data_IF_012567247538
#
_entry.id   IF_012567247538
#
_cell.length_a   1.000
_cell.length_b   1.000
_cell.length_c   1.000
_cell.angle_alpha   90.00
_cell.angle_beta   90.00
_cell.angle_gamma   90.00
#
_symmetry.space_group_name_H-M   'P 1'
#
loop_
_entity.id
_entity.type
_entity.pdbx_description
1 polymer ?
#
# COMPACT_ATOMS: atom_id res chain seq x y z
N UNK A 1 5.81 -15.80 -29.77
CA UNK A 1 7.12 -16.80 -29.30
C UNK A 1 7.38 -15.86 -27.86
N UNK A 2 8.02 -16.78 -26.94
CA UNK A 2 8.65 -16.56 -25.05
C UNK A 2 9.81 -15.44 -25.58
N UNK A 3 9.19 -14.64 -24.52
CA UNK A 3 10.64 -13.60 -24.73
C UNK A 3 10.94 -13.17 -23.49
N UNK A 4 12.17 -12.62 -23.07
CA UNK A 4 12.08 -12.51 -21.79
C UNK A 4 12.76 -10.88 -21.15
N UNK A 5 12.04 -9.83 -20.59
CA UNK A 5 11.51 -8.78 -20.13
C UNK A 5 12.22 -8.16 -18.84
N UNK A 6 12.64 -7.38 -18.88
CA UNK A 6 12.78 -6.95 -17.58
C UNK A 6 11.76 -6.81 -16.11
N UNK A 7 11.36 -6.92 -15.32
CA UNK A 7 10.54 -6.74 -14.55
C UNK A 7 10.01 -5.46 -13.86
N UNK A 8 9.30 -5.12 -14.14
CA UNK A 8 8.58 -3.34 -14.31
C UNK A 8 8.29 -2.87 -12.78
N UNK A 9 8.19 -4.18 -11.91
CA UNK A 9 8.45 -4.12 -10.62
C UNK A 9 9.11 -3.41 -10.06
N UNK A 10 10.29 -3.64 -10.40
CA UNK A 10 12.09 -2.81 -9.89
C UNK A 10 11.47 -1.43 -10.69
N UNK A 11 12.20 -0.40 -9.59
CA UNK A 11 12.17 1.28 -9.46
C UNK A 11 12.83 1.74 -10.55
N UNK A 12 13.82 1.10 -10.52
CA UNK A 12 14.44 1.80 -11.74
C UNK A 12 14.52 1.34 -13.22
N UNK A 13 13.73 -0.06 -13.29
CA UNK A 13 12.99 -0.23 -14.79
C UNK A 13 11.61 0.43 -14.65
N UNK A 14 10.68 0.66 -13.87
CA UNK A 14 9.69 1.30 -13.81
C UNK A 14 10.00 2.69 -14.33
N UNK A 15 11.22 3.21 -13.71
CA UNK A 15 11.58 4.83 -13.98
C UNK A 15 11.68 5.04 -15.11
N UNK A 16 12.68 4.14 -16.17
CA UNK A 16 13.21 3.75 -17.44
C UNK A 16 11.85 3.76 -18.15
N UNK A 17 10.99 3.07 -18.11
CA UNK A 17 10.03 2.36 -18.88
C UNK A 17 8.87 4.19 -19.02
N UNK A 18 8.54 4.57 -17.98
CA UNK A 18 8.26 5.70 -17.56
C UNK A 18 9.01 7.24 -18.42
N UNK A 19 10.08 7.05 -18.60
CA UNK A 19 10.90 8.43 -19.46
C UNK A 19 10.57 8.13 -21.02
N UNK A 20 9.92 7.20 -21.06
CA UNK A 20 9.50 7.23 -22.55
C UNK A 20 7.85 7.65 -22.76
N UNK A 21 7.87 9.56 -23.35
CA UNK A 21 6.44 10.33 -23.07
C UNK A 21 5.41 9.27 -24.01
N UNK A 22 5.50 8.61 -24.74
CA UNK A 22 4.42 7.22 -25.74
C UNK A 22 4.13 6.28 -24.53
N UNK A 23 4.72 6.23 -24.33
CA UNK A 23 4.96 4.64 -23.01
C UNK A 23 3.74 5.52 -21.25
N UNK A 24 4.79 6.51 -21.22
CA UNK A 24 3.76 7.51 -20.04
C UNK A 24 2.41 7.77 -20.43
N UNK A 25 2.16 8.15 -21.36
CA UNK A 25 0.93 8.28 -22.31
C UNK A 25 0.04 7.37 -22.42
N UNK A 26 0.32 6.14 -23.11
CA UNK A 26 0.01 4.82 -22.92
C UNK A 26 -0.45 4.16 -21.83
N UNK A 27 0.23 3.87 -20.67
CA UNK A 27 -0.35 3.42 -19.21
C UNK A 27 -0.91 4.15 -18.77
N UNK A 28 -0.83 6.04 -18.63
CA UNK A 28 -1.68 6.88 -17.92
C UNK A 28 -3.36 6.94 -18.28
N UNK A 29 -3.42 6.65 -20.30
CA UNK A 29 -4.54 7.09 -20.65
C UNK A 29 -5.24 5.35 -20.27
N UNK A 30 -4.39 4.54 -20.55
CA UNK A 30 -5.42 3.22 -19.89
C UNK A 30 -5.99 3.29 -18.57
N UNK A 31 -4.92 3.58 -17.87
CA UNK A 31 -5.85 3.71 -16.30
C UNK A 31 -6.79 4.69 -15.49
N UNK A 32 -6.49 6.21 -16.77
CA UNK A 32 -7.48 7.29 -16.47
C UNK A 32 -8.78 6.99 -17.32
N UNK A 33 -8.75 5.43 -17.67
CA UNK A 33 -9.58 4.98 -19.46
C UNK A 33 -10.27 6.61 -20.10
N UNK A 34 -9.06 7.94 -20.18
CA UNK A 34 -9.38 8.54 -21.05
C UNK A 34 -8.39 9.19 -21.32
N UNK A 35 -8.08 9.81 -23.45
CA UNK A 35 -6.85 9.65 -23.75
C UNK A 35 -5.85 11.12 -22.68
N UNK A 36 -4.75 10.70 -23.01
CA UNK A 36 -3.86 11.26 -22.06
C UNK A 36 -2.78 12.17 -23.65
N UNK A 37 -3.44 13.23 -24.11
CA UNK A 37 -3.00 13.35 -25.53
C UNK A 37 -1.24 14.47 -24.88
N UNK A 38 -0.73 15.21 -23.57
CA UNK A 38 0.10 15.63 -23.64
C UNK A 38 0.51 14.92 -21.87
N UNK A 39 2.00 14.54 -22.10
CA UNK A 39 2.17 14.42 -20.72
C UNK A 39 3.69 15.19 -20.42
N UNK A 40 3.71 15.88 -19.36
CA UNK A 40 4.89 16.46 -18.33
C UNK A 40 5.89 15.70 -17.21
N UNK A 41 6.39 15.24 -16.92
CA UNK A 41 7.45 15.25 -15.84
C UNK A 41 7.64 16.40 -14.73
N UNK A 42 6.38 16.44 -13.82
CA UNK A 42 7.38 17.47 -13.01
C UNK A 42 8.10 17.26 -12.11
N UNK A 43 9.25 17.94 -12.44
CA UNK A 43 10.62 17.65 -11.55
C UNK A 43 10.62 18.22 -10.15
N UNK A 44 9.98 17.57 -9.09
CA UNK A 44 9.99 18.05 -8.01
C UNK A 44 11.16 16.61 -7.39
N UNK A 45 12.58 17.28 -7.02
CA UNK A 45 13.14 16.25 -6.22
C UNK A 45 13.11 17.60 -4.86
N UNK A 46 12.33 16.24 -3.51
CA UNK A 46 12.52 16.13 -2.75
C UNK A 46 13.48 15.29 -1.89
N UNK A 47 15.06 15.59 -1.81
CA UNK A 47 16.06 14.92 -1.11
C UNK A 47 15.86 14.53 -0.07
N UNK A 48 14.86 13.79 0.63
CA UNK A 48 14.76 13.08 1.86
C UNK A 48 15.74 11.84 1.65
N UNK A 49 16.59 11.49 2.90
CA UNK A 49 18.02 10.96 2.98
C UNK A 49 17.99 9.72 2.35
N UNK A 50 18.97 8.94 1.55
CA UNK A 50 19.06 7.62 0.77
C UNK A 50 18.61 6.93 1.03
N UNK A 51 18.26 6.59 2.47
CA UNK A 51 17.31 5.38 2.88
C UNK A 51 15.92 5.23 2.25
N UNK A 52 15.37 6.53 2.02
CA UNK A 52 13.85 6.12 1.83
C UNK A 52 14.06 6.37 -0.26
N UNK A 53 15.21 6.30 -0.33
CA UNK A 53 14.98 6.26 -1.86
C UNK A 53 14.50 4.90 -2.74
N UNK A 54 14.55 4.22 -1.98
CA UNK A 54 14.16 2.31 -2.60
C UNK A 54 12.97 1.92 -2.37
N UNK A 55 12.13 2.41 -0.96
CA UNK A 55 10.96 1.87 -0.68
C UNK A 55 10.11 1.87 -1.30
N UNK A 56 10.15 3.57 -2.42
CA UNK A 56 9.24 3.83 -3.12
C UNK A 56 9.66 4.62 -3.93
N UNK A 57 8.55 4.33 -5.17
CA UNK A 57 9.19 5.05 -6.17
C UNK A 57 7.69 6.11 -6.72
N UNK A 58 7.92 7.42 -7.16
CA UNK A 58 7.34 8.35 -7.10
C UNK A 58 7.48 9.33 -8.42
N UNK A 59 6.47 9.30 -9.67
CA UNK A 59 6.68 10.15 -10.26
C UNK A 59 5.44 11.38 -10.47
N UNK A 60 5.71 12.18 -10.40
CA UNK A 60 4.39 13.27 -10.60
C UNK A 60 4.33 14.16 -12.42
N UNK A 61 3.34 13.88 -12.91
CA UNK A 61 3.35 14.18 -14.27
C UNK A 61 1.50 15.40 -14.03
N UNK A 62 2.07 16.20 -14.73
CA UNK A 62 1.51 17.07 -15.26
C UNK A 62 1.00 16.81 -16.61
N UNK A 63 -0.73 16.48 -16.86
CA UNK A 63 -1.48 15.51 -17.76
C UNK A 63 -2.71 16.46 -18.60
N UNK A 64 -2.31 16.56 -19.57
CA UNK A 64 -3.70 17.41 -20.62
C UNK A 64 -4.65 15.77 -20.96
N UNK A 65 -5.56 15.75 -20.72
CA UNK A 65 -6.70 14.91 -20.31
C UNK A 65 -7.80 15.18 -21.20
N UNK A 66 -8.10 14.58 -22.69
CA UNK A 66 -9.54 14.52 -23.39
C UNK A 66 -10.69 14.35 -22.38
N UNK A 67 -11.36 15.24 -21.80
CA UNK A 67 -12.65 15.19 -21.24
C UNK A 67 -13.88 14.56 -22.85
N UNK A 68 -14.75 13.75 -22.06
CA UNK A 68 -16.31 13.30 -22.60
C UNK A 68 -16.71 14.78 -23.57
N UNK A 69 -16.63 15.49 -23.26
CA UNK A 69 -17.30 16.74 -24.37
C UNK A 69 -16.20 17.32 -25.67
N UNK A 70 -15.06 16.72 -25.58
CA UNK A 70 -13.79 16.99 -26.77
C UNK A 70 -13.03 17.90 -25.38
N UNK A 71 -13.29 18.83 -24.49
CA UNK A 71 -11.94 19.53 -24.61
C UNK A 71 -11.10 19.17 -23.31
N UNK A 72 -9.86 19.66 -23.18
CA UNK A 72 -8.47 19.35 -22.43
C UNK A 72 -8.52 19.83 -21.59
N UNK A 73 -8.61 18.77 -20.35
CA UNK A 73 -8.24 19.20 -18.64
C UNK A 73 -6.80 19.13 -18.84
N UNK A 74 -6.19 20.14 -17.92
CA UNK A 74 -5.03 20.14 -17.07
C UNK A 74 -5.10 19.40 -15.77
N UNK A 75 -4.76 17.75 -15.53
CA UNK A 75 -4.45 17.65 -14.26
C UNK A 75 -3.52 17.20 -13.61
N UNK A 76 -2.66 16.98 -12.23
CA UNK A 76 -1.89 16.31 -11.59
C UNK A 76 -2.02 14.70 -11.90
N UNK A 77 -0.94 13.97 -12.03
CA UNK A 77 -1.03 12.76 -11.45
C UNK A 77 -0.13 12.54 -10.47
N UNK A 78 -0.25 12.10 -9.62
CA UNK A 78 0.62 11.61 -8.55
C UNK A 78 0.79 9.74 -8.76
N UNK A 79 1.54 9.74 -9.57
CA UNK A 79 2.08 7.73 -9.53
C UNK A 79 3.17 7.54 -8.60
N UNK A 80 2.65 6.80 -7.65
CA UNK A 80 3.40 5.97 -6.39
C UNK A 80 3.18 4.54 -6.60
N UNK A 81 4.79 4.14 -6.31
CA UNK A 81 4.46 2.76 -6.93
C UNK A 81 5.48 2.13 -4.86
N UNK A 82 4.78 0.75 -4.22
CA UNK A 82 5.33 0.45 -3.11
C UNK A 82 4.86 -1.11 -3.26
N UNK A 83 5.98 -1.71 -1.91
CA UNK A 83 5.92 -2.73 -2.14
C UNK A 83 5.45 -3.21 -0.32
N UNK A 84 5.62 -1.84 0.12
CA UNK A 84 5.38 -1.92 1.49
C UNK A 84 4.27 -1.81 2.26
N UNK A 85 3.48 -2.51 3.04
CA UNK A 85 1.68 -2.41 3.46
C UNK A 85 1.97 -0.39 4.29
N UNK A 86 3.28 -0.38 5.06
CA UNK A 86 3.42 0.69 5.99
C UNK A 86 3.47 2.49 5.62
N UNK A 87 3.67 2.20 4.03
CA UNK A 87 4.04 3.45 3.27
C UNK A 87 2.64 4.26 3.39
N UNK A 88 1.94 4.23 3.85
CA UNK A 88 0.11 5.28 3.63
C UNK A 88 1.10 6.63 3.72
N UNK A 89 1.33 6.19 5.23
CA UNK A 89 1.89 7.89 6.02
C UNK A 89 2.83 8.62 5.04
N UNK A 90 3.24 8.29 4.53
CA UNK A 90 4.11 8.55 3.65
C UNK A 90 3.18 9.63 2.03
N UNK A 91 2.90 8.64 1.63
CA UNK A 91 1.34 8.86 0.63
C UNK A 91 0.92 10.05 0.82
N UNK A 92 0.48 9.78 2.12
CA UNK A 92 0.09 11.49 2.82
C UNK A 92 0.80 12.54 2.89
N UNK A 93 1.65 12.30 3.05
CA UNK A 93 2.60 13.65 3.10
C UNK A 93 3.00 14.12 1.92
N UNK A 94 3.52 13.40 0.59
CA UNK A 94 3.31 13.33 -0.77
C UNK A 94 2.34 14.17 -1.46
N UNK A 95 0.99 13.76 -0.97
CA UNK A 95 -0.08 14.56 -1.20
C UNK A 95 -0.02 16.18 -0.67
N UNK A 96 -0.04 15.64 0.78
CA UNK A 96 -0.19 17.22 1.44
C UNK A 96 1.35 18.45 0.85
N UNK A 97 2.15 17.58 0.62
CA UNK A 97 3.24 18.53 -0.42
C UNK A 97 2.26 19.20 -1.84
N UNK A 98 1.54 18.46 -2.28
CA UNK A 98 0.92 18.95 -3.57
C UNK A 98 -0.04 19.93 -3.57
N UNK A 99 -0.89 19.55 -2.44
CA UNK A 99 -1.93 20.49 -2.09
C UNK A 99 -1.40 21.93 -1.89
N UNK A 100 0.16 21.61 -1.24
CA UNK A 100 0.83 23.21 -0.44
C UNK A 100 1.62 23.48 -1.47
N UNK A 101 1.64 23.19 -2.67
CA UNK A 101 2.59 23.83 -3.79
C UNK A 101 1.64 24.96 -4.17
N UNK A 102 2.44 25.90 -4.39
CA UNK A 102 2.28 27.16 -5.00
C UNK A 102 1.81 27.15 -7.08
N UNK A 103 3.26 25.85 -7.11
CA UNK A 103 3.22 25.96 -8.33
C UNK A 103 1.63 24.94 -9.24
N UNK A 104 1.34 24.55 -8.26
CA UNK A 104 -0.03 23.83 -8.45
C UNK A 104 -1.58 24.31 -8.64
N UNK A 105 -1.26 25.76 -8.60
CA UNK A 105 -2.34 26.57 -9.03
C UNK A 105 -2.64 27.06 -10.37
N UNK A 106 -3.79 27.12 -10.55
CA UNK A 106 -4.52 27.69 -12.45
C UNK A 106 -4.75 28.77 -11.22
N UNK A 107 -4.19 30.18 -12.37
CA UNK A 107 -5.36 31.27 -12.15
C UNK A 107 -5.88 31.54 -13.14
N UNK A 108 -6.38 30.99 -13.74
CA UNK A 108 -7.49 31.17 -14.99
C UNK A 108 -8.82 31.88 -14.57
N UNK A 109 -8.99 33.01 -14.92
CA UNK A 109 -9.82 34.20 -14.47
C UNK A 109 -10.07 33.84 -13.26
N UNK A 110 -9.77 33.54 -12.19
CA UNK A 110 -9.13 34.19 -10.80
C UNK A 110 -8.01 34.38 -10.13
N UNK A 111 -7.93 35.58 -9.46
CA UNK A 111 -6.25 36.10 -9.38
C UNK A 111 -6.05 35.01 -7.97
N UNK A 112 -6.84 34.77 -7.09
CA UNK A 112 -6.30 33.84 -6.73
C UNK A 112 -6.10 32.49 -6.74
N UNK A 113 -6.73 32.28 -7.50
CA UNK A 113 -6.65 30.72 -8.62
C UNK A 113 -7.34 29.79 -7.93
N UNK A 114 -7.35 28.26 -8.32
CA UNK A 114 -7.95 27.52 -7.95
C UNK A 114 -6.85 26.32 -7.77
N UNK A 115 -6.53 25.02 -7.19
CA UNK A 115 -5.80 23.73 -7.33
C UNK A 115 -6.14 23.12 -8.76
N UNK A 116 -4.95 23.02 -9.11
CA UNK A 116 -4.93 21.78 -10.54
C UNK A 116 -5.72 20.67 -9.81
N UNK A 117 -6.48 20.17 -10.67
CA UNK A 117 -7.19 18.57 -9.98
C UNK A 117 -6.55 17.49 -10.06
N UNK A 118 -6.53 16.92 -9.06
CA UNK A 118 -5.43 15.62 -9.17
C UNK A 118 -6.07 14.67 -9.04
N UNK A 119 -5.57 13.12 -9.51
CA UNK A 119 -5.75 12.06 -9.63
C UNK A 119 -4.46 11.18 -9.36
N UNK A 120 -4.36 10.50 -8.05
CA UNK A 120 -3.69 9.35 -7.87
C UNK A 120 -3.46 7.70 -8.01
N UNK A 121 -2.67 7.52 -8.24
CA UNK A 121 -2.44 6.02 -8.81
C UNK A 121 -1.21 5.28 -8.03
N UNK A 122 -1.62 4.53 -7.14
CA UNK A 122 -1.22 3.49 -6.57
C UNK A 122 -0.75 2.15 -7.38
N UNK A 123 0.37 1.56 -7.35
CA UNK A 123 0.80 0.63 -7.85
C UNK A 123 1.73 -0.37 -6.84
N UNK A 124 0.23 -0.89 -6.00
CA UNK A 124 0.88 -2.13 -5.15
C UNK A 124 1.33 -3.26 -5.52
N UNK A 125 3.11 -3.59 -4.41
CA UNK A 125 3.21 -4.84 -4.51
C UNK A 125 2.69 -5.31 -3.19
N UNK A 126 1.23 -5.33 -3.26
CA UNK A 126 0.99 -6.07 -1.84
C UNK A 126 -0.89 -5.78 -2.04
N UNK A 127 -1.41 -6.94 -1.20
CA UNK A 127 -3.12 -6.93 -1.32
C UNK A 127 -3.79 -5.46 -0.12
N UNK A 128 -4.84 -5.24 -0.64
CA UNK A 128 -5.35 -4.06 0.10
C UNK A 128 -6.49 -4.67 1.19
N UNK A 129 -6.29 -5.40 2.09
CA UNK A 129 -7.37 -5.98 2.99
C UNK A 129 -7.94 -7.14 2.31
N UNK A 130 -9.16 -7.04 2.75
CA UNK A 130 -9.97 -8.57 1.89
C UNK A 130 -10.49 -8.21 0.68
N UNK A 131 -9.64 -7.17 -0.36
CA UNK A 131 -10.75 -6.48 -1.77
C UNK A 131 -10.08 -7.07 -2.38
N UNK A 132 -10.75 -8.13 -3.57
CA UNK A 132 -10.22 -9.38 -4.55
C UNK A 132 -10.09 -8.38 -5.76
N UNK A 133 -10.38 -7.21 -6.01
CA UNK A 133 -10.69 -6.47 -7.44
C UNK A 133 -8.79 -6.04 -7.91
N UNK A 134 -8.27 -6.75 -8.53
CA UNK A 134 -6.96 -6.33 -8.90
C UNK A 134 -6.99 -4.50 -9.22
N UNK A 135 -7.96 -3.80 -9.58
CA UNK A 135 -8.09 -2.42 -10.11
C UNK A 135 -9.18 -2.05 -9.78
N UNK A 136 -8.94 -1.04 -8.53
CA UNK A 136 -10.07 0.07 -8.13
C UNK A 136 -9.84 1.52 -8.37
N UNK A 137 -11.26 1.70 -8.88
CA UNK A 137 -11.05 3.38 -8.90
C UNK A 137 -11.62 4.00 -7.74
N UNK A 138 -11.74 4.73 -7.06
CA UNK A 138 -11.89 5.60 -5.64
C UNK A 138 -12.54 7.23 -6.62
N UNK A 139 -13.56 7.25 -6.93
CA UNK A 139 -13.82 8.50 -7.15
C UNK A 139 -14.59 9.40 -6.01
N UNK A 140 -14.58 10.32 -5.90
CA UNK A 140 -15.61 11.33 -4.69
C UNK A 140 -16.88 11.83 -5.70
N UNK A 141 -17.85 12.18 -5.20
CA UNK A 141 -19.33 12.83 -5.60
C UNK A 141 -19.31 13.63 -4.56
N UNK A 142 -20.35 14.85 -4.93
CA UNK A 142 -20.59 15.94 -4.08
C UNK A 142 -22.46 15.25 -3.54
N UNK A 143 -22.77 15.38 -2.52
CA UNK A 143 -24.66 15.40 -2.35
C UNK A 143 -24.95 16.27 -1.68
N UNK A 144 -26.07 16.79 -1.24
CA UNK A 144 -26.77 17.76 -0.82
C UNK A 144 -26.96 17.17 1.01
N UNK A 145 -27.62 18.11 1.99
CA UNK A 145 -28.13 18.03 3.06
C UNK A 145 -28.73 16.34 3.40
N UNK A 146 -29.99 16.41 2.26
CA UNK A 146 -30.70 14.76 2.46
C UNK A 146 -30.00 13.65 1.60
N UNK A 147 -28.73 13.97 1.46
CA UNK A 147 -27.83 12.70 0.59
C UNK A 147 -27.87 12.01 -0.77
N UNK A 148 -28.65 13.59 -1.13
CA UNK A 148 -29.49 13.32 -2.81
C UNK A 148 -27.79 13.63 -3.63
N UNK A 149 -27.57 12.86 -4.71
CA UNK A 149 -26.38 13.46 -5.57
C UNK A 149 -26.48 15.05 -6.08
N UNK A 150 -25.60 15.30 -6.17
CA UNK A 150 -25.57 17.15 -6.83
C UNK A 150 -24.78 16.92 -8.15
N UNK A 151 -25.49 17.16 -9.39
CA UNK A 151 -24.71 16.65 -10.63
C UNK A 151 -25.17 18.16 -11.33
N UNK A 152 -25.36 19.62 -10.68
CA UNK A 152 -25.80 20.47 -11.62
C UNK A 152 -24.80 21.30 -10.91
N UNK A 153 -23.65 22.13 -11.66
CA UNK A 153 -22.92 22.74 -11.02
C UNK A 153 -21.50 21.87 -10.66
N UNK A 154 -21.46 20.53 -10.95
CA UNK A 154 -20.25 20.04 -10.79
C UNK A 154 -19.77 18.95 -11.63
N UNK A 155 -18.38 19.26 -12.47
CA UNK A 155 -17.56 19.35 -11.37
C UNK A 155 -17.23 20.90 -11.31
N UNK A 156 -17.15 21.41 -10.21
CA UNK A 156 -16.14 22.80 -9.68
C UNK A 156 -14.97 22.98 -9.24
N UNK A 157 -14.19 24.20 -10.04
CA UNK A 157 -13.01 24.09 -9.61
C UNK A 157 -12.68 24.47 -8.22
N UNK A 158 -13.64 24.98 -7.38
CA UNK A 158 -12.90 24.94 -6.15
C UNK A 158 -13.14 23.93 -5.36
N UNK A 159 -14.90 22.85 -5.81
CA UNK A 159 -14.62 21.42 -4.87
C UNK A 159 -13.12 20.75 -5.60
N UNK A 160 -13.28 20.51 -6.91
CA UNK A 160 -12.29 19.92 -7.44
C UNK A 160 -10.54 20.21 -6.80
N UNK A 161 -10.42 21.24 -6.14
CA UNK A 161 -9.49 21.81 -5.77
C UNK A 161 -9.36 21.35 -4.12
N UNK A 162 -10.38 20.53 -3.40
CA UNK A 162 -10.31 20.48 -2.36
C UNK A 162 -10.01 18.75 -2.27
N UNK A 163 -9.80 17.79 -2.84
CA UNK A 163 -10.41 16.33 -3.32
C UNK A 163 -9.98 15.62 -4.58
N UNK A 164 -9.35 14.86 -4.55
CA UNK A 164 -8.72 13.83 -5.83
C UNK A 164 -9.35 12.65 -5.57
N UNK A 165 -9.40 11.97 -6.75
CA UNK A 165 -9.49 10.79 -7.13
C UNK A 165 -8.34 9.98 -7.05
N UNK A 166 -8.92 8.13 -6.88
CA UNK A 166 -7.62 7.13 -6.83
C UNK A 166 -7.74 6.49 -7.56
N UNK A 167 -6.26 5.67 -7.88
CA UNK A 167 -6.57 4.66 -9.12
C UNK A 167 -5.97 3.48 -8.49
N UNK A 168 -6.51 2.71 -7.72
CA UNK A 168 -5.15 1.46 -7.15
C UNK A 168 -5.10 0.25 -8.01
N UNK A 169 -3.78 -0.13 -7.84
CA UNK A 169 -3.82 -1.47 -8.69
C UNK A 169 -2.85 -2.44 -7.60
N UNK A 170 -3.79 -3.35 -7.41
CA UNK A 170 -3.27 -4.82 -6.49
C UNK A 170 -1.95 -5.70 -7.65
N UNK A 171 -1.01 -5.38 -7.99
CA UNK A 171 -0.36 -6.34 -8.86
C UNK A 171 0.00 -7.74 -8.46
N UNK A 172 -0.29 -8.36 -6.98
CA UNK A 172 -0.46 -9.61 -6.86
C UNK A 172 -2.30 -10.43 -7.50
N UNK A 173 -2.79 -9.40 -7.45
CA UNK A 173 -3.90 -9.90 -7.96
C UNK A 173 -4.28 -9.70 -9.39
N UNK A 174 -2.82 -9.90 -10.22
CA UNK A 174 -2.69 -9.25 -11.94
C UNK A 174 -2.60 -10.80 -11.95
N UNK A 175 -3.72 -11.57 -13.39
CA UNK A 175 -3.57 -12.80 -13.69
C UNK A 175 -3.58 -13.10 -14.96
N UNK A 176 -2.88 -12.01 -15.89
CA UNK A 176 -2.16 -11.93 -17.08
C UNK A 176 -3.98 -12.20 -17.89
N UNK A 177 -4.83 -11.76 -17.72
CA UNK A 177 -6.36 -11.70 -18.37
C UNK A 177 -5.96 -10.38 -19.65
N UNK A 178 -6.36 -10.43 -20.69
CA UNK A 178 -6.51 -9.77 -21.24
C UNK A 178 -7.69 -9.45 -21.92
N UNK A 179 -9.34 -8.50 -21.29
CA UNK A 179 -10.27 -8.87 -21.67
C UNK A 179 -10.11 -7.27 -22.16
N UNK A 180 -9.08 -6.29 -22.29
CA UNK A 180 -9.22 -4.82 -22.20
C UNK A 180 -8.13 -4.33 -22.10
N UNK A 181 -7.95 -3.11 -22.45
CA UNK A 181 -6.87 -2.61 -22.90
C UNK A 181 -6.03 -2.44 -21.63
N UNK A 182 -6.90 -1.89 -20.66
CA UNK A 182 -5.79 -1.79 -19.38
C UNK A 182 -5.23 -2.80 -18.87
N UNK A 183 -5.87 -4.05 -18.66
CA UNK A 183 -5.56 -5.46 -18.62
C UNK A 183 -4.51 -5.97 -19.26
N UNK A 184 -5.09 -5.33 -20.78
CA UNK A 184 -3.39 -5.98 -21.74
C UNK A 184 -2.12 -5.08 -21.38
N UNK A 185 -2.33 -3.76 -20.68
CA UNK A 185 -1.28 -3.09 -20.85
C UNK A 185 -0.27 -3.41 -19.14
N UNK A 186 -1.35 -3.87 -18.02
CA UNK A 186 -1.10 -4.30 -16.63
C UNK A 186 -0.70 -5.35 -17.04
N UNK A 187 -0.48 -6.06 -18.19
CA UNK A 187 0.03 -7.61 -18.29
C UNK A 187 1.17 -7.58 -17.90
N UNK A 188 2.07 -7.06 -18.27
CA UNK A 188 3.31 -6.53 -18.33
C UNK A 188 3.80 -6.82 -16.61
N UNK A 189 2.92 -6.55 -15.97
CA UNK A 189 3.55 -5.85 -14.27
C UNK A 189 3.04 -7.76 -13.44
N UNK A 190 2.05 -8.90 -14.53
CA UNK A 190 1.81 -9.98 -14.05
C UNK A 190 2.73 -10.70 -13.57
N UNK A 191 2.81 -10.97 -11.92
CA UNK A 191 4.22 -11.72 -10.98
C UNK A 191 4.21 -13.11 -10.89
N UNK A 192 2.69 -13.81 -11.80
CA UNK A 192 2.48 -14.73 -12.35
C UNK A 192 3.54 -15.71 -13.22
N UNK A 193 4.01 -14.62 -13.84
CA UNK A 193 5.01 -14.92 -15.03
C UNK A 193 6.39 -14.31 -15.08
N UNK A 194 6.61 -14.58 -13.35
CA UNK A 194 8.11 -14.05 -13.40
C UNK A 194 9.02 -15.41 -13.16
N UNK A 195 9.72 -15.61 -13.45
CA UNK A 195 11.24 -16.22 -13.75
C UNK A 195 11.07 -16.97 -12.39
N UNK A 196 11.74 -18.66 -12.48
CA UNK A 196 11.67 -18.64 -11.09
C UNK A 196 13.28 -18.64 -10.46
N UNK A 197 14.23 -18.51 -11.29
CA UNK A 197 15.54 -18.48 -10.44
C UNK A 197 15.98 -16.87 -10.68
N UNK A 198 15.23 -16.23 -11.44
CA UNK A 198 16.03 -14.94 -11.69
C UNK A 198 14.81 -13.76 -11.60
N UNK A 199 14.63 -13.40 -10.38
CA UNK A 199 12.93 -12.36 -10.13
C UNK A 199 13.30 -11.08 -10.87
N UNK A 200 14.09 -11.00 -11.28
CA UNK A 200 14.11 -9.33 -12.19
C UNK A 200 13.98 -9.37 -13.57
N UNK A 201 13.15 -10.41 -14.27
CA UNK A 201 12.60 -10.76 -15.20
C UNK A 201 11.37 -11.60 -15.08
N UNK A 202 11.01 -11.22 -16.88
CA UNK A 202 9.49 -11.94 -16.76
C UNK A 202 9.50 -12.48 -17.77
N UNK A 203 8.59 -13.75 -18.56
CA UNK A 203 8.72 -14.19 -19.32
C UNK A 203 7.22 -14.19 -19.94
N UNK A 204 6.87 -13.51 -21.03
CA UNK A 204 5.88 -13.14 -22.03
C UNK A 204 6.31 -13.28 -22.89
N UNK A 205 4.50 -14.02 -23.62
CA UNK A 205 4.43 -14.43 -25.05
C UNK A 205 3.95 -13.15 -26.59
N UNK A 206 5.02 -12.67 -26.55
CA UNK A 206 5.06 -11.18 -27.57
C UNK A 206 3.97 -11.75 -28.69
N UNK A 207 3.43 -13.00 -29.16
CA UNK A 207 2.30 -12.86 -29.81
C UNK A 207 1.17 -12.37 -29.49
N UNK A 208 0.70 -12.40 -28.31
CA UNK A 208 0.13 -11.86 -27.81
C UNK A 208 -0.40 -10.59 -28.20
N UNK A 209 0.69 -9.92 -28.36
CA UNK A 209 0.83 -8.49 -28.54
C UNK A 209 1.04 -7.67 -30.06
N UNK A 210 0.78 -9.19 -31.08
CA UNK A 210 1.53 -8.78 -32.08
C UNK A 210 0.04 -7.90 -32.81
N UNK A 211 0.49 -6.51 -33.80
CA UNK A 211 0.12 -5.82 -33.89
C UNK A 211 -0.51 -4.29 -33.63
N UNK A 212 0.26 -4.87 -32.05
CA UNK A 212 -0.13 -3.31 -31.14
C UNK A 212 1.11 -2.77 -30.93
N UNK A 213 1.00 -1.17 -31.78
CA UNK A 213 2.01 -0.39 -31.69
C UNK A 213 2.99 0.07 -30.38
N UNK A 214 1.55 0.03 -29.16
CA UNK A 214 2.24 0.58 -27.86
C UNK A 214 2.72 -0.26 -27.14
N UNK A 215 2.18 -1.15 -27.14
CA UNK A 215 2.22 -2.66 -26.39
C UNK A 215 3.86 -3.08 -26.64
N UNK A 216 4.33 -3.10 -27.99
CA UNK A 216 5.76 -3.59 -28.93
C UNK A 216 6.49 -2.55 -28.43
N UNK A 217 6.00 -1.40 -28.21
CA UNK A 217 7.28 -0.40 -27.83
C UNK A 217 7.38 -0.60 -26.07
N UNK A 218 6.46 -0.55 -25.60
CA UNK A 218 6.54 -1.23 -23.78
C UNK A 218 7.66 -2.54 -23.54
N UNK A 219 7.33 -3.30 -24.44
CA UNK A 219 7.63 -4.93 -24.59
C UNK A 219 9.73 -4.36 -25.02
N UNK A 220 10.03 -3.78 -25.96
CA UNK A 220 11.04 -3.49 -26.45
C UNK A 220 11.78 -2.98 -25.39
N UNK A 221 11.15 -1.43 -24.63
CA UNK A 221 11.58 -0.82 -23.76
C UNK A 221 12.23 -1.88 -22.53
N UNK A 222 11.51 -2.80 -22.22
CA UNK A 222 11.65 -3.64 -20.91
C UNK A 222 12.60 -4.70 -21.18
N UNK A 223 12.75 -5.02 -22.07
CA UNK A 223 13.80 -5.73 -23.79
C UNK A 223 15.08 -5.29 -23.37
N UNK A 224 15.42 -3.81 -23.62
CA UNK A 224 16.38 -2.74 -23.63
C UNK A 224 16.92 -2.93 -21.84
N UNK A 225 16.18 -2.46 -20.83
CA UNK A 225 16.35 -2.49 -19.80
C UNK A 225 16.51 -3.84 -19.09
N UNK A 226 16.26 -5.01 -19.44
CA UNK A 226 16.72 -6.47 -19.26
C UNK A 226 18.35 -6.49 -19.95
N UNK A 227 18.86 -5.97 -20.65
CA UNK A 227 20.36 -5.76 -21.36
C UNK A 227 21.05 -4.50 -20.99
N UNK A 228 20.59 -3.83 -20.45
CA UNK A 228 21.03 -2.83 -19.64
C UNK A 228 21.94 -3.31 -18.22
N UNK A 229 23.49 -2.74 -18.17
CA UNK A 229 24.18 -3.16 -17.21
C UNK A 229 23.99 -2.21 -15.66
N UNK A 230 23.24 -0.96 -15.85
CA UNK A 230 22.84 -0.23 -15.03
C UNK A 230 21.90 -0.72 -14.46
N UNK A 231 20.82 -0.86 -15.22
CA UNK A 231 19.80 -1.11 -14.42
C UNK A 231 19.57 -2.70 -13.99
N UNK A 232 20.29 -3.52 -14.06
CA UNK A 232 20.59 -4.69 -13.55
C UNK A 232 21.55 -4.32 -12.04
N UNK A 233 22.60 -3.66 -12.03
CA UNK A 233 22.98 -3.40 -11.09
C UNK A 233 21.63 -2.56 -10.13
N UNK A 234 21.54 -1.75 -10.39
CA UNK A 234 20.23 -0.97 -10.02
C UNK A 234 18.79 -2.35 -9.03
N UNK A 235 19.00 -2.92 -10.03
CA UNK A 235 17.77 -4.15 -9.56
C UNK A 235 19.01 -4.68 -8.70
N UNK A 236 19.78 -4.84 -8.80
CA UNK A 236 20.32 -5.80 -7.34
C UNK A 236 20.75 -4.72 -5.96
N UNK A 237 21.02 -4.08 -5.93
CA UNK A 237 20.31 -3.00 -4.88
C UNK A 237 19.15 -3.06 -4.29
N UNK A 238 18.29 -2.82 -5.75
CA UNK A 238 16.63 -2.95 -4.73
C UNK A 238 16.55 -4.50 -4.03
N UNK A 239 16.67 -5.40 -4.99
CA UNK A 239 16.51 -7.01 -4.56
C UNK A 239 17.36 -7.31 -3.28
N UNK A 240 18.60 -6.87 -2.53
CA UNK A 240 19.11 -6.41 -1.12
C UNK A 240 18.38 -5.92 -0.27
N UNK A 241 18.48 -4.89 -0.26
CA UNK A 241 17.15 -3.87 0.37
C UNK A 241 15.82 -4.61 0.46
N UNK A 242 14.69 -5.32 -0.30
CA UNK A 242 14.36 -5.94 -0.01
C UNK A 242 14.12 -7.54 0.57
N UNK A 243 15.14 -8.28 0.24
CA UNK A 243 15.59 -9.10 1.14
C UNK A 243 15.89 -8.45 2.48
N UNK A 244 16.28 -7.86 2.70
CA UNK A 244 16.98 -7.17 4.20
C UNK A 244 15.24 -6.92 4.80
N UNK A 245 14.18 -6.15 4.45
CA UNK A 245 13.02 -5.93 4.83
C UNK A 245 12.22 -7.62 5.10
N UNK A 246 12.40 -8.41 3.85
CA UNK A 246 11.51 -9.90 4.00
C UNK A 246 12.32 -10.25 5.23
N UNK A 247 13.31 -10.23 5.57
CA UNK A 247 13.88 -11.07 6.44
C UNK A 247 13.73 -10.37 7.96
N UNK A 248 13.52 -8.70 8.20
CA UNK A 248 12.97 -8.44 9.23
C UNK A 248 11.84 -8.36 9.43
N UNK A 249 10.99 -8.55 8.45
CA UNK A 249 9.60 -8.93 8.86
C UNK A 249 9.30 -10.41 8.87
N UNK A 250 9.68 -11.42 8.37
CA UNK A 250 10.16 -12.83 9.08
C UNK A 250 10.69 -12.95 10.65
N UNK A 251 11.60 -12.29 10.60
CA UNK A 251 12.10 -11.76 12.64
C UNK A 251 10.55 -11.54 13.05
N UNK A 252 9.89 -10.39 13.03
CA UNK A 252 8.56 -9.82 13.71
C UNK A 252 7.85 -10.97 13.58
N UNK A 253 7.26 -11.38 12.39
CA UNK A 253 6.63 -12.44 12.81
C UNK A 253 6.46 -13.45 13.53
N UNK A 254 7.79 -14.06 13.37
CA UNK A 254 8.27 -15.29 14.70
C UNK A 254 8.10 -14.71 16.01
N UNK A 255 8.72 -13.64 16.27
CA UNK A 255 8.09 -12.69 17.65
C UNK A 255 7.31 -12.50 18.27
N UNK A 256 6.04 -11.93 17.26
CA UNK A 256 5.03 -11.54 17.50
C UNK A 256 4.12 -12.97 17.74
N UNK A 257 4.30 -14.16 16.92
CA UNK A 257 3.72 -15.39 17.50
C UNK A 257 4.30 -15.90 18.80
N UNK A 258 5.85 -15.82 19.16
CA UNK A 258 6.10 -15.85 20.49
C UNK A 258 5.77 -15.18 21.76
N UNK A 259 5.14 -13.61 21.27
CA UNK A 259 4.64 -12.99 22.04
C UNK A 259 3.25 -13.64 23.01
N UNK A 260 2.45 -13.60 21.75
CA UNK A 260 0.99 -14.64 21.50
C UNK A 260 1.05 -15.58 22.57
N UNK A 261 2.19 -16.73 22.24
CA UNK A 261 2.06 -17.88 22.89
C UNK A 261 2.20 -17.59 24.14
N UNK A 262 3.51 -16.77 24.89
CA UNK A 262 3.33 -16.54 26.15
C UNK A 262 2.54 -15.84 26.66
N UNK A 263 1.63 -14.92 26.09
CA UNK A 263 0.21 -14.09 26.64
C UNK A 263 -0.89 -14.99 26.97
N UNK A 264 -0.94 -16.43 26.36
CA UNK A 264 -1.64 -17.67 26.07
C UNK A 264 -1.44 -18.18 27.62
N UNK A 265 -0.23 -18.43 27.45
CA UNK A 265 0.65 -18.87 28.94
C UNK A 265 0.13 -18.30 30.33
N UNK A 266 0.45 -17.14 30.33
CA UNK A 266 0.16 -15.85 31.50
C UNK A 266 -1.21 -16.29 31.62
N UNK A 267 -2.07 -16.19 30.75
CA UNK A 267 -3.95 -16.35 31.05
C UNK A 267 -3.64 -17.86 31.74
N UNK A 268 -3.24 -18.69 31.03
CA UNK A 268 -4.22 -19.65 32.04
C UNK A 268 -2.90 -19.59 33.26
N UNK A 269 -1.95 -19.70 33.56
CA UNK A 269 -1.64 -19.19 34.71
C UNK A 269 -2.21 -18.77 35.69
N UNK A 270 -2.54 -17.29 35.32
CA UNK A 270 -3.65 -16.32 36.48
C UNK A 270 -4.70 -17.29 36.39
N UNK A 271 -5.15 -17.92 35.76
CA UNK A 271 -6.48 -18.48 35.69
C UNK A 271 -6.40 -19.52 37.12
N UNK A 272 -5.05 -20.42 36.85
CA UNK A 272 -4.92 -21.44 37.75
C UNK A 272 -4.38 -20.76 39.24
N UNK A 273 -3.90 -19.89 39.45
CA UNK A 273 -4.01 -18.81 40.22
C UNK A 273 -5.03 -18.33 41.03
N UNK A 274 -6.02 -17.67 40.16
CA UNK A 274 -7.48 -17.16 40.85
C UNK A 274 -8.22 -18.59 41.21
N UNK A 275 -8.10 -19.78 40.48
CA UNK A 275 -9.13 -21.05 41.30
C UNK A 275 -8.31 -21.72 42.33
N UNK A 276 -6.84 -21.87 42.25
CA UNK A 276 -6.04 -21.97 43.67
C UNK A 276 -6.76 -20.78 45.05
N UNK A 277 -6.58 -19.35 44.61
CA UNK A 277 -6.61 -18.44 45.64
C UNK A 277 -8.13 -18.73 46.04
N UNK A 278 -9.26 -19.15 45.11
CA UNK A 278 -10.77 -19.13 45.58
C UNK A 278 -10.68 -20.78 46.74
N UNK A 279 -10.37 -21.46 46.45
CA UNK A 279 -10.24 -23.02 46.73
C UNK A 279 -9.31 -22.79 48.37
N UNK A 280 -8.17 -21.90 48.40
CA UNK A 280 -7.22 -21.43 49.69
C UNK A 280 -8.31 -20.20 50.79
N UNK A 281 -9.03 -19.63 50.09
CA UNK A 281 -10.14 -19.03 50.54
C UNK A 281 -11.38 -20.10 51.32
N UNK A 282 -11.80 -20.40 50.67
CA UNK A 282 -12.71 -21.42 50.70
C UNK A 282 -12.44 -22.52 51.89
N UNK A 283 -11.07 -22.96 51.95
CA UNK A 283 -10.54 -24.06 52.97
C UNK A 283 -10.38 -22.84 54.13
N UNK A 284 -10.04 -22.28 53.97
CA UNK A 284 -9.71 -21.12 55.68
C UNK A 284 -11.30 -20.83 56.14
N UNK A 285 -12.21 -20.89 55.17
CA UNK A 285 -13.33 -20.63 55.53
C UNK A 285 -14.20 -21.45 56.42
N UNK A 286 -13.60 -22.85 55.66
CA UNK A 286 -14.39 -23.91 56.38
C UNK A 286 -13.61 -24.30 57.70
N UNK A 287 -12.33 -24.16 57.91
CA UNK A 287 -11.28 -24.54 59.23
C UNK A 287 -11.66 -23.42 60.13
N UNK A 288 -12.02 -21.80 59.97
CA UNK A 288 -12.92 -20.92 60.56
C UNK A 288 -14.02 -21.31 61.29
N UNK A 289 -14.74 -22.21 60.39
CA UNK A 289 -16.74 -22.60 60.87
C UNK A 289 -16.04 -23.64 62.01
N UNK A 290 -15.12 -24.73 61.63
CA UNK A 290 -14.84 -25.58 62.52
C UNK A 290 -14.72 -25.25 63.68
N UNK A 291 -14.44 -24.03 63.98
CA UNK A 291 -14.04 -23.70 65.45
C UNK A 291 -12.18 -24.09 65.46
N UNK A 292 -11.29 -23.87 64.28
CA UNK A 292 -9.63 -23.80 64.85
C UNK A 292 -9.64 -22.01 64.69
N UNK A 293 -9.14 -21.81 65.64
CA UNK A 293 -7.72 -20.68 65.57
C UNK A 293 -7.31 -19.74 64.85
N UNK A 294 -6.99 -18.75 64.55
CA UNK A 294 -6.74 -17.99 63.05
C UNK A 294 -5.25 -18.20 63.16
N UNK A 295 -4.48 -18.70 64.31
CA UNK A 295 -3.10 -18.50 64.87
C UNK A 295 -2.72 -20.00 64.41
N UNK A 296 -3.70 -21.10 64.71
CA UNK A 296 -3.69 -22.49 64.36
C UNK A 296 -3.74 -22.94 62.98
N UNK A 297 -4.61 -22.33 62.26
CA UNK A 297 -4.79 -22.06 60.67
C UNK A 297 -3.33 -21.60 60.03
N UNK A 298 -2.99 -20.81 60.50
CA UNK A 298 -1.38 -19.98 60.21
C UNK A 298 -0.15 -20.67 60.21
N UNK A 299 -0.28 -21.80 61.26
CA UNK A 299 0.62 -22.47 61.45
C UNK A 299 0.54 -24.08 60.26
N UNK A 300 -0.71 -23.85 60.82
CA UNK A 300 -0.42 -25.28 59.69
C UNK A 300 -0.62 -24.85 58.06
N UNK A 301 -1.16 -23.90 57.96
CA UNK A 301 -1.18 -23.52 56.39
C UNK A 301 0.36 -22.93 55.83
N UNK A 302 1.35 -22.94 56.87
CA UNK A 302 2.75 -21.73 57.41
C UNK A 302 2.46 -20.50 56.06
N UNK A 303 1.85 -20.08 56.33
CA UNK A 303 1.26 -18.35 56.74
C UNK A 303 1.28 -17.69 57.66
N UNK A 304 1.03 -16.27 57.49
CA UNK A 304 1.07 -15.52 58.59
C UNK A 304 -0.51 -15.29 58.90
N UNK A 305 -0.76 -15.12 60.31
CA UNK A 305 -1.85 -15.01 60.86
C UNK A 305 -2.94 -13.75 60.47
N UNK A 306 -2.47 -12.89 59.74
CA UNK A 306 -2.93 -11.51 59.01
C UNK A 306 -3.19 -12.38 57.71
N UNK A 307 -2.40 -12.94 57.32
CA UNK A 307 -2.88 -13.65 56.01
C UNK A 307 -3.94 -14.08 56.17
N UNK A 308 -4.35 -14.98 56.97
CA UNK A 308 -5.39 -15.65 57.02
C UNK A 308 -6.69 -14.91 57.41
N UNK A 309 -6.17 -13.98 58.52
CA UNK A 309 -7.44 -12.68 58.40
C UNK A 309 -7.91 -12.03 57.35
N UNK A 310 -6.93 -11.66 56.51
CA UNK A 310 -6.87 -11.42 55.03
C UNK A 310 -8.24 -11.84 54.20
N UNK A 311 -7.53 -13.08 53.68
CA UNK A 311 -8.16 -14.17 52.86
C UNK A 311 -9.45 -14.41 53.35
N UNK A 312 -9.75 -14.76 54.89
CA UNK A 312 -10.79 -14.95 55.60
C UNK A 312 -11.80 -14.21 55.21
N UNK A 313 -11.99 -12.60 55.86
CA UNK A 313 -12.53 -11.44 55.21
C UNK A 313 -12.95 -10.97 54.05
N UNK A 314 -12.31 -11.67 52.62
CA UNK A 314 -12.61 -11.16 51.09
C UNK A 314 -13.70 -12.28 51.11
#
# INVERSE_FOLDING_TARGET
MMITIANPIYDAVFKYLMEDERVAKTLLSALLQREVVEVEVRKHEYTNGSRDKISMFRIDFGAKVRQDDGTLKLILIELQKTWLETETLRFRQYLGTQYANPDNILKDNNPMGYGIPMVTVYLLGHRVGDIEEPVLYVNHKAYDYDGKEVTKGVPDPFVDSLVHDSIIVQIPLLRGQINNRLEEILSVFDQTHKDKKNRQVINIDEDLYAGDEDMNRIIHRLLSAASDAKLRQDMNVEDEYFTAIENRDTAIMKRDQIIAEQDAQIAEQGAQIAEQGVMLKTTIQMLVSAGLSIEMIAVNMNITADEVRKIAQM
#
